data_IF_291468622106
#
_entry.id   IF_291468622106
#
_cell.length_a   1.000
_cell.length_b   1.000
_cell.length_c   1.000
_cell.angle_alpha   90.00
_cell.angle_beta   90.00
_cell.angle_gamma   90.00
#
_symmetry.space_group_name_H-M   'P 1'
#
loop_
_entity.id
_entity.type
_entity.pdbx_description
1 polymer ?
#
# COMPACT_ATOMS: atom_id res chain seq x y z
N UNK A 1 5.93 -17.14 22.98
CA UNK A 1 5.41 -16.60 21.82
C UNK A 1 7.49 -16.63 21.43
N UNK A 2 7.50 -17.03 20.40
CA UNK A 2 8.94 -16.70 19.84
C UNK A 2 9.28 -15.59 19.61
N UNK A 3 10.71 -15.17 19.94
CA UNK A 3 11.05 -13.78 20.50
C UNK A 3 11.50 -13.75 19.03
N UNK A 4 11.02 -12.10 18.62
CA UNK A 4 11.45 -11.60 16.98
C UNK A 4 12.77 -11.50 16.05
N UNK A 5 12.95 -11.80 15.48
CA UNK A 5 14.32 -11.71 14.68
C UNK A 5 14.57 -10.31 14.41
N UNK A 6 15.22 -9.38 15.11
CA UNK A 6 15.31 -8.12 14.34
C UNK A 6 15.99 -7.69 12.79
N UNK A 7 16.93 -8.66 12.62
CA UNK A 7 17.64 -8.67 11.48
C UNK A 7 16.71 -9.19 10.33
N UNK A 8 15.78 -10.37 10.50
CA UNK A 8 15.15 -10.70 10.00
C UNK A 8 13.67 -9.88 9.17
N UNK A 9 13.32 -8.80 10.38
CA UNK A 9 12.20 -7.91 10.43
C UNK A 9 13.26 -6.86 8.90
N UNK A 10 14.45 -6.80 9.25
CA UNK A 10 14.91 -5.64 8.38
C UNK A 10 15.14 -5.84 7.08
N UNK A 11 15.33 -7.40 7.01
CA UNK A 11 15.16 -8.15 5.71
C UNK A 11 13.72 -7.66 4.88
N UNK A 12 12.67 -8.58 5.78
CA UNK A 12 11.42 -8.53 5.47
C UNK A 12 11.09 -7.49 4.81
N UNK A 13 11.10 -6.02 5.91
CA UNK A 13 10.78 -5.02 5.34
C UNK A 13 11.28 -3.96 4.21
N UNK A 14 12.43 -4.77 4.12
CA UNK A 14 13.03 -4.22 2.35
C UNK A 14 12.35 -4.68 1.36
N UNK A 15 11.54 -5.80 1.34
CA UNK A 15 10.77 -6.32 0.31
C UNK A 15 9.17 -5.70 0.47
N UNK A 16 8.55 -5.30 1.54
CA UNK A 16 7.46 -4.87 1.96
C UNK A 16 6.95 -3.56 1.34
N UNK A 17 6.07 -3.78 0.51
CA UNK A 17 5.68 -3.12 -0.63
C UNK A 17 5.47 -1.30 0.57
N UNK A 18 5.68 -0.11 0.16
CA UNK A 18 5.62 1.41 0.23
C UNK A 18 4.63 2.20 -0.81
N UNK A 19 4.59 2.89 -0.60
CA UNK A 19 3.79 3.76 -0.94
C UNK A 19 4.91 4.51 -2.65
N UNK A 20 3.74 4.03 -3.85
CA UNK A 20 4.57 4.94 -4.54
C UNK A 20 4.70 6.61 -4.62
N UNK A 21 5.73 7.27 -5.08
CA UNK A 21 6.63 6.41 -5.90
C UNK A 21 8.09 6.15 -4.71
N UNK A 22 8.02 7.01 -4.20
CA UNK A 22 9.24 6.66 -3.05
C UNK A 22 9.71 5.21 -2.92
N UNK A 23 8.74 4.73 -2.55
CA UNK A 23 8.86 2.71 -2.71
C UNK A 23 8.53 2.17 -3.61
N UNK A 24 8.80 2.86 -4.85
CA UNK A 24 8.43 1.89 -6.15
C UNK A 24 9.47 0.39 -6.24
N UNK A 25 11.16 0.79 -5.86
CA UNK A 25 11.95 -0.68 -5.78
C UNK A 25 11.38 -1.82 -4.88
N UNK A 26 10.09 -1.65 -4.29
CA UNK A 26 9.56 -2.44 -3.86
C UNK A 26 8.50 -3.30 -4.57
N UNK A 27 8.14 -2.98 -5.72
CA UNK A 27 7.03 -3.46 -6.08
C UNK A 27 7.27 -4.96 -6.81
N UNK A 28 6.18 -5.50 -6.58
CA UNK A 28 6.33 -6.76 -7.17
C UNK A 28 6.66 -6.73 -8.62
N UNK A 29 7.54 -7.51 -9.38
CA UNK A 29 7.73 -7.90 -10.88
C UNK A 29 7.44 -8.86 -10.76
N UNK A 30 5.93 -9.46 -11.68
CA UNK A 30 5.30 -10.84 -11.88
C UNK A 30 4.86 -10.82 -13.42
N UNK A 31 4.65 -12.15 -13.67
CA UNK A 31 4.39 -12.84 -14.68
C UNK A 31 2.57 -12.77 -14.50
N UNK A 32 2.01 -12.77 -15.82
CA UNK A 32 0.81 -12.63 -16.03
C UNK A 32 0.30 -14.23 -16.17
N UNK A 33 -1.19 -14.62 -16.56
CA UNK A 33 -1.58 -15.73 -16.86
C UNK A 33 -0.68 -16.05 -18.27
N UNK A 34 -0.97 -15.14 -19.35
CA UNK A 34 -0.22 -15.48 -20.66
C UNK A 34 1.29 -16.10 -20.38
N UNK A 35 1.82 -15.50 -19.15
CA UNK A 35 3.38 -15.65 -18.72
C UNK A 35 3.71 -14.38 -18.87
N UNK A 36 3.51 -13.64 -19.80
CA UNK A 36 4.16 -11.99 -20.10
C UNK A 36 4.80 -11.73 -18.67
N UNK A 37 5.78 -10.88 -18.64
CA UNK A 37 6.64 -10.86 -17.64
C UNK A 37 6.60 -8.52 -17.45
N UNK A 38 5.48 -8.55 -15.74
CA UNK A 38 5.38 -7.12 -15.84
C UNK A 38 6.35 -5.98 -15.02
N UNK A 39 7.05 -5.16 -15.47
CA UNK A 39 8.03 -4.38 -14.56
C UNK A 39 6.88 -3.28 -14.28
N UNK A 40 7.55 -2.39 -12.84
CA UNK A 40 7.63 -0.97 -12.76
C UNK A 40 8.87 0.26 -13.45
N UNK A 41 8.60 1.10 -13.72
CA UNK A 41 9.43 2.24 -14.31
C UNK A 41 8.87 3.59 -13.42
N UNK A 42 10.04 4.04 -12.68
CA UNK A 42 9.90 5.07 -12.02
C UNK A 42 10.41 6.24 -13.34
N UNK A 43 9.80 7.24 -13.36
CA UNK A 43 9.71 8.60 -14.24
C UNK A 43 10.50 9.74 -14.01
N UNK A 44 11.15 9.47 -12.60
CA UNK A 44 12.03 10.49 -12.20
C UNK A 44 11.58 11.45 -11.44
N UNK A 45 11.78 12.69 -10.95
CA UNK A 45 10.83 14.06 -10.14
C UNK A 45 10.51 14.69 -10.60
N UNK A 46 10.82 14.89 -12.13
CA UNK A 46 10.95 16.75 -12.93
C UNK A 46 10.14 16.11 -13.82
N UNK A 47 9.66 16.88 -14.81
CA UNK A 47 9.09 17.14 -16.01
C UNK A 47 7.95 17.02 -15.82
N UNK A 48 7.19 16.45 -16.99
CA UNK A 48 5.12 16.38 -17.20
C UNK A 48 4.96 14.97 -16.53
N UNK A 49 5.73 14.19 -16.64
CA UNK A 49 5.75 12.77 -15.83
C UNK A 49 6.38 12.42 -14.47
N UNK A 50 7.14 13.62 -13.68
CA UNK A 50 7.95 13.31 -13.00
C UNK A 50 6.88 12.84 -11.49
N UNK A 51 7.12 11.95 -10.76
CA UNK A 51 6.93 11.36 -9.73
C UNK A 51 5.78 9.87 -10.21
N UNK A 52 5.88 9.67 -11.38
CA UNK A 52 4.46 8.91 -11.63
C UNK A 52 5.65 7.41 -11.74
N UNK A 53 4.71 6.29 -11.24
CA UNK A 53 4.96 4.77 -12.28
C UNK A 53 4.51 3.98 -12.74
N UNK A 54 4.65 3.55 -13.45
CA UNK A 54 4.18 2.75 -14.48
C UNK A 54 4.34 1.58 -14.49
N UNK A 55 3.67 0.48 -14.57
CA UNK A 55 3.36 -0.56 -15.16
C UNK A 55 3.39 -0.89 -16.31
N UNK A 56 4.78 -1.90 -17.26
CA UNK A 56 4.31 -1.89 -18.68
C UNK A 56 5.07 -3.47 -18.95
N UNK A 57 5.00 -4.17 -19.97
CA UNK A 57 6.23 -5.42 -20.36
C UNK A 57 7.38 -4.92 -19.99
N UNK A 58 7.99 -5.88 -19.60
CA UNK A 58 9.93 -5.24 -19.70
C UNK A 58 10.28 -5.98 -21.05
N UNK A 59 9.80 -6.26 -21.59
CA UNK A 59 10.11 -6.06 -23.26
C UNK A 59 9.84 -4.66 -24.04
N UNK A 60 8.97 -3.65 -23.40
CA UNK A 60 8.22 -2.65 -24.40
C UNK A 60 8.04 -1.64 -22.89
N UNK A 61 9.41 -0.70 -22.60
CA UNK A 61 8.85 -0.52 -21.31
C UNK A 61 8.68 0.84 -21.68
N UNK A 62 8.87 1.27 -22.71
CA UNK A 62 8.29 2.76 -23.87
C UNK A 62 6.32 2.75 -23.87
N UNK A 63 6.11 1.42 -23.31
CA UNK A 63 3.68 1.14 -23.44
C UNK A 63 3.84 1.05 -22.57
N UNK A 64 3.49 2.09 -21.72
CA UNK A 64 2.84 1.69 -20.11
C UNK A 64 1.35 0.94 -20.78
N UNK A 65 0.89 0.57 -18.98
CA UNK A 65 -0.25 -0.27 -19.22
C UNK A 65 -1.29 0.36 -18.14
N UNK A 66 -0.38 0.72 -16.88
CA UNK A 66 -1.11 1.52 -16.19
C UNK A 66 -0.51 1.99 -15.46
N UNK A 67 -0.33 3.33 -14.84
CA UNK A 67 0.27 4.47 -14.26
C UNK A 67 -0.72 4.52 -12.44
N UNK A 68 0.76 5.13 -11.92
CA UNK A 68 0.17 4.97 -10.54
C UNK A 68 0.61 6.83 -10.30
N UNK A 69 -0.12 7.31 -9.45
CA UNK A 69 0.44 8.56 -8.68
C UNK A 69 0.65 8.83 -7.18
N UNK A 70 0.70 9.23 -6.28
CA UNK A 70 1.33 8.99 -4.81
C UNK A 70 0.43 8.05 -4.49
N UNK A 71 0.63 7.78 -2.89
CA UNK A 71 0.16 7.09 -2.12
C UNK A 71 -0.28 5.33 -2.98
N UNK A 72 0.13 5.26 -3.61
CA UNK A 72 -0.60 3.99 -4.36
C UNK A 72 0.63 2.63 -3.89
N UNK A 73 -0.13 1.80 -3.91
CA UNK A 73 1.11 0.06 -3.23
C UNK A 73 -0.34 -0.77 -4.10
N UNK A 74 0.53 -1.59 -5.61
CA UNK A 74 0.49 -2.74 -5.93
C UNK A 74 0.86 -3.99 -4.34
N UNK A 75 0.12 -5.13 -4.97
CA UNK A 75 0.00 -6.11 -4.40
C UNK A 75 -0.55 -7.38 -4.93
N UNK A 76 0.41 -8.38 -4.93
CA UNK A 76 -0.37 -9.46 -5.90
C UNK A 76 -1.39 -9.99 -5.49
N UNK A 77 -2.54 -10.62 -6.30
CA UNK A 77 -3.89 -11.13 -6.17
C UNK A 77 -3.74 -12.48 -6.54
N UNK A 78 -3.80 -13.66 -6.20
CA UNK A 78 -3.38 -14.98 -6.92
C UNK A 78 -4.97 -15.34 -7.25
N UNK A 79 -4.53 -16.27 -8.55
CA UNK A 79 -3.16 -16.77 -8.82
C UNK A 79 -2.39 -15.63 -9.97
N UNK A 80 -3.10 -14.77 -10.69
CA UNK A 80 -2.75 -13.99 -11.40
C UNK A 80 -3.20 -12.60 -11.79
N UNK A 81 -3.81 -12.16 -10.72
CA UNK A 81 -4.26 -10.57 -11.14
C UNK A 81 -3.81 -9.66 -10.28
N UNK A 82 -3.48 -8.54 -10.54
CA UNK A 82 -2.96 -7.19 -9.95
C UNK A 82 -3.92 -6.21 -8.99
N UNK A 83 -3.74 -6.73 -7.61
CA UNK A 83 -4.43 -5.58 -6.69
C UNK A 83 -3.49 -4.15 -6.72
N UNK A 84 -4.07 -2.97 -6.56
CA UNK A 84 -3.43 -1.47 -5.98
C UNK A 84 -5.01 -1.24 -5.23
N UNK A 85 -3.91 -1.11 -3.97
CA UNK A 85 -4.81 0.27 -2.75
C UNK A 85 -4.02 1.30 -3.04
N UNK A 86 -4.78 2.11 -2.77
CA UNK A 86 -4.55 3.45 -2.05
C UNK A 86 -5.71 4.37 -1.18
N UNK A 87 -5.35 5.28 -0.54
CA UNK A 87 -6.28 6.13 0.31
C UNK A 87 -7.19 7.15 -0.85
N UNK A 88 -8.70 6.84 -0.76
CA UNK A 88 -9.24 7.43 -1.79
C UNK A 88 -9.95 8.57 -1.14
N UNK A 89 -10.22 9.74 -1.07
CA UNK A 89 -10.64 10.58 -0.19
C UNK A 89 -10.80 10.58 1.13
N UNK A 90 -11.81 9.79 1.50
CA UNK A 90 -12.36 9.51 2.68
C UNK A 90 -12.75 7.75 2.79
N UNK A 91 -11.84 7.04 1.66
CA UNK A 91 -12.00 5.44 2.02
C UNK A 91 -10.45 5.18 1.72
N UNK A 92 -9.92 3.42 1.90
CA UNK A 92 -9.38 3.00 1.20
C UNK A 92 -9.82 2.55 -0.18
N UNK A 93 -9.34 2.97 -1.37
CA UNK A 93 -9.96 1.91 -2.74
C UNK A 93 -8.90 0.99 -3.13
N UNK A 94 -9.44 -0.35 -2.97
CA UNK A 94 -9.09 -1.47 -3.62
C UNK A 94 -9.43 -2.06 -4.61
N UNK A 95 -8.44 -1.77 -5.87
CA UNK A 95 -9.04 -2.28 -7.39
C UNK A 95 -7.91 -3.54 -7.60
N UNK A 96 -8.43 -4.42 -8.67
CA UNK A 96 -8.12 -5.24 -8.95
C UNK A 96 -7.68 -5.28 -11.04
N UNK A 97 -7.10 -5.71 -11.12
CA UNK A 97 -6.75 -5.69 -12.80
C UNK A 97 -5.92 -7.43 -13.34
N UNK A 98 -6.89 -7.53 -14.39
CA UNK A 98 -6.32 -8.61 -15.09
C UNK A 98 -5.17 -7.92 -16.15
N UNK A 99 -4.08 -8.18 -15.59
CA UNK A 99 -2.92 -7.65 -16.69
C UNK A 99 -3.13 -8.18 -17.46
N UNK A 100 -3.08 -9.45 -18.91
CA UNK A 100 -3.79 -9.58 -19.52
C UNK A 100 -4.12 -8.34 -20.68
N UNK A 101 -5.58 -8.26 -19.85
CA UNK A 101 -6.48 -7.53 -20.46
C UNK A 101 -5.54 -6.00 -20.92
N UNK A 102 -4.46 -5.59 -20.10
CA UNK A 102 -4.15 -3.91 -19.54
C UNK A 102 -4.04 -3.76 -21.16
N UNK A 103 -4.23 -2.81 -21.77
CA UNK A 103 -4.11 -1.92 -23.27
C UNK A 103 -2.69 -1.03 -22.52
N UNK A 104 -2.14 -0.92 -23.32
CA UNK A 104 -0.88 -0.24 -23.53
C UNK A 104 -1.41 1.69 -24.02
N UNK A 105 -0.94 2.83 -23.08
CA UNK A 105 -0.96 3.86 -23.67
C UNK A 105 0.09 4.64 -23.71
N UNK A 106 -0.30 5.76 -24.34
CA UNK A 106 0.68 6.69 -24.69
C UNK A 106 1.12 7.75 -23.33
N UNK A 107 2.37 8.02 -22.82
CA UNK A 107 2.68 8.94 -21.68
C UNK A 107 2.00 10.07 -21.85
N UNK A 108 2.24 10.61 -22.86
CA UNK A 108 1.22 11.90 -23.87
C UNK A 108 0.21 12.44 -22.79
N UNK A 109 -0.78 10.68 -22.79
CA UNK A 109 -2.17 10.72 -22.49
C UNK A 109 -2.41 11.32 -20.74
N UNK A 110 -1.40 11.03 -19.73
CA UNK A 110 -1.35 11.40 -18.84
C UNK A 110 -0.14 12.75 -18.09
N UNK A 111 0.36 12.88 -18.69
CA UNK A 111 1.73 13.67 -18.94
C UNK A 111 1.43 14.98 -18.32
N UNK A 112 1.53 15.83 -17.70
CA UNK A 112 1.32 17.29 -17.17
C UNK A 112 0.09 16.97 -16.13
N UNK A 113 -0.84 16.40 -16.14
CA UNK A 113 -2.29 16.63 -15.61
C UNK A 113 -2.38 15.40 -14.17
N UNK A 114 -1.82 14.40 -14.73
CA UNK A 114 -2.52 13.25 -13.90
C UNK A 114 -1.20 13.31 -12.77
N UNK A 115 -0.20 13.84 -11.86
CA UNK A 115 0.47 14.57 -10.84
C UNK A 115 -0.43 14.77 -10.03
N UNK A 116 -0.88 16.05 -10.75
CA UNK A 116 -1.48 17.09 -10.12
C UNK A 116 -3.14 16.94 -9.71
N UNK A 117 -3.39 15.78 -10.30
CA UNK A 117 -5.00 15.60 -10.57
C UNK A 117 -5.30 14.75 -8.94
N UNK A 118 -6.40 14.86 -8.43
CA UNK A 118 -7.07 14.02 -7.40
C UNK A 118 -6.82 12.16 -7.79
N UNK A 119 -6.68 11.65 -9.04
CA UNK A 119 -6.78 10.27 -9.38
C UNK A 119 -5.74 9.91 -9.21
N UNK A 120 -5.53 8.82 -8.32
CA UNK A 120 -4.51 8.14 -8.34
C UNK A 120 -3.97 6.79 -9.28
N UNK A 121 -4.88 6.39 -9.67
CA UNK A 121 -4.53 5.22 -10.88
C UNK A 121 -5.44 5.43 -12.20
N UNK A 122 -4.50 5.12 -13.08
CA UNK A 122 -4.61 5.50 -14.41
C UNK A 122 -4.40 4.11 -14.94
N UNK A 123 -5.71 3.91 -15.93
CA UNK A 123 -5.60 2.74 -16.78
C UNK A 123 -6.49 2.99 -18.37
N UNK A 124 -6.48 2.60 -19.12
CA UNK A 124 -7.16 2.63 -20.37
C UNK A 124 -8.18 1.20 -20.57
N UNK A 125 -8.17 0.30 -19.64
CA UNK A 125 -8.49 -0.87 -19.21
C UNK A 125 -9.30 -0.67 -17.77
N UNK A 126 -10.77 -1.10 -17.96
CA UNK A 126 -11.05 -1.31 -16.78
C UNK A 126 -11.06 -1.83 -15.99
N UNK A 127 -11.24 -2.02 -14.80
CA UNK A 127 -10.52 -2.91 -13.42
C UNK A 127 -11.98 -4.20 -13.40
N UNK A 128 -11.46 -5.21 -13.13
CA UNK A 128 -12.07 -6.41 -12.79
C UNK A 128 -12.86 -6.44 -11.48
N UNK A 129 -12.33 -5.78 -10.93
CA UNK A 129 -13.07 -5.59 -9.52
C UNK A 129 -12.45 -4.70 -8.68
N UNK A 130 -13.23 -3.47 -7.88
CA UNK A 130 -13.17 -2.03 -7.78
C UNK A 130 -14.28 -1.72 -5.80
N UNK A 131 -13.75 -1.55 -5.29
CA UNK A 131 -14.26 -1.76 -3.98
C UNK A 131 -13.90 -0.51 -3.01
N UNK A 132 -14.47 -0.28 -1.96
CA UNK A 132 -13.73 1.34 -0.61
C UNK A 132 -14.74 0.92 0.00
N UNK A 133 -13.77 0.92 1.28
CA UNK A 133 -14.11 0.32 2.56
C UNK A 133 -13.66 1.94 3.11
N UNK A 134 -14.32 2.62 3.94
CA UNK A 134 -14.39 3.99 4.48
C UNK A 134 -13.60 3.86 5.91
N UNK A 135 -12.54 4.96 6.15
CA UNK A 135 -11.77 5.65 7.05
C UNK A 135 -12.42 6.23 8.26
N UNK A 136 -13.63 5.84 8.18
CA UNK A 136 -14.46 6.49 9.86
C UNK A 136 -14.99 4.67 10.06
N UNK A 137 -14.23 3.86 10.13
CA UNK A 137 -14.61 2.83 10.90
C UNK A 137 -14.02 2.61 12.27
N UNK A 138 -14.67 2.44 13.40
CA UNK A 138 -14.09 2.67 14.51
C UNK A 138 -12.86 1.64 14.84
N UNK A 139 -12.32 1.13 16.00
CA UNK A 139 -11.03 0.45 16.09
C UNK A 139 -11.77 -0.92 16.52
N UNK A 140 -11.32 -2.29 16.11
CA UNK A 140 -11.31 -3.38 15.82
C UNK A 140 -11.89 -4.20 14.62
N UNK A 141 -13.09 -5.18 14.53
CA UNK A 141 -12.88 -5.83 13.82
C UNK A 141 -14.24 -5.79 13.20
N UNK A 142 -14.67 -5.81 11.24
CA UNK A 142 -15.86 -5.09 10.99
C UNK A 142 -15.66 -6.11 10.03
N UNK A 143 -16.94 -6.05 9.57
CA UNK A 143 -17.81 -7.19 8.22
C UNK A 143 -17.33 -5.77 7.37
N UNK A 144 -16.99 -6.11 5.53
CA UNK A 144 -17.08 -5.90 4.64
C UNK A 144 -17.61 -6.93 3.11
N UNK A 145 -17.95 -6.03 2.38
CA UNK A 145 -18.33 -6.84 1.16
C UNK A 145 -17.44 -6.94 0.41
N UNK A 146 -16.45 -7.78 -0.16
CA UNK A 146 -14.86 -8.03 -0.85
C UNK A 146 -15.81 -8.57 -1.77
N UNK A 147 -15.40 -8.03 -3.39
CA UNK A 147 -15.45 -9.15 -4.87
C UNK A 147 -14.68 -10.10 -4.65
N UNK A 148 -14.96 -11.20 -5.53
CA UNK A 148 -14.70 -12.77 -5.36
C UNK A 148 -13.17 -12.85 -5.94
N UNK A 149 -12.96 -11.92 -6.98
CA UNK A 149 -11.59 -11.37 -7.46
C UNK A 149 -10.26 -11.27 -6.48
N UNK A 150 -10.69 -10.57 -5.08
CA UNK A 150 -9.94 -10.91 -4.12
C UNK A 150 -9.82 -12.14 -3.12
N UNK A 151 -10.26 -12.95 -3.13
CA UNK A 151 -10.90 -13.89 -2.70
C UNK A 151 -9.37 -14.78 -1.86
N UNK A 152 -8.58 -14.98 -2.60
CA UNK A 152 -7.70 -15.74 -2.82
C UNK A 152 -5.98 -14.58 -2.08
N UNK A 153 -6.62 -13.25 -1.15
CA UNK A 153 -5.75 -12.71 -0.32
C UNK A 153 -5.88 -13.11 1.05
N UNK A 154 -5.10 -13.68 1.44
CA UNK A 154 -5.05 -13.75 2.52
C UNK A 154 -4.71 -12.14 4.08
N UNK A 155 -3.69 -11.79 3.78
CA UNK A 155 -3.52 -10.36 4.68
C UNK A 155 -3.60 -9.22 3.84
N UNK A 156 -3.96 -8.43 3.85
CA UNK A 156 -3.12 -6.85 3.19
C UNK A 156 -3.71 -5.94 4.48
N UNK A 157 -2.22 -5.54 4.64
CA UNK A 157 -2.35 -3.98 5.72
C UNK A 157 -1.77 -2.97 4.96
N UNK A 158 -3.28 -2.21 5.35
CA UNK A 158 -2.54 -0.56 4.88
C UNK A 158 -2.79 0.58 5.73
N UNK A 159 -1.71 0.77 6.12
CA UNK A 159 -1.50 1.93 6.66
C UNK A 159 -1.75 3.54 6.22
N UNK A 160 -2.85 4.50 7.00
CA UNK A 160 -3.51 5.12 6.67
C UNK A 160 -3.85 6.15 7.50
N UNK A 161 -4.11 7.60 7.74
CA UNK A 161 -4.70 8.55 8.50
C UNK A 161 -5.90 8.16 9.23
N UNK A 162 -5.96 8.21 10.41
CA UNK A 162 -6.65 7.85 11.34
C UNK A 162 -7.79 9.59 11.83
N UNK A 163 -8.77 9.53 11.61
CA UNK A 163 -9.52 10.29 12.34
C UNK A 163 -9.01 10.88 13.93
N UNK A 164 -8.52 11.69 14.10
CA UNK A 164 -8.31 12.20 15.69
C UNK A 164 -9.47 13.30 15.82
N UNK A 165 -10.30 13.10 16.94
CA UNK A 165 -10.73 14.03 17.67
C UNK A 165 -10.07 14.93 18.45
N UNK A 166 -9.25 14.26 19.11
CA UNK A 166 -8.27 14.76 20.14
C UNK A 166 -6.67 15.22 19.95
N UNK A 167 -6.05 16.04 20.20
CA UNK A 167 -4.60 15.77 20.28
C UNK A 167 -4.06 14.81 20.63
N UNK A 168 -4.71 13.82 21.54
CA UNK A 168 -4.38 12.81 21.87
C UNK A 168 -4.41 10.89 21.50
N UNK A 169 -5.60 11.69 20.48
CA UNK A 169 -5.74 10.67 19.53
C UNK A 169 -4.98 10.19 18.38
N UNK A 170 -4.72 8.89 18.28
CA UNK A 170 -3.88 8.48 17.04
C UNK A 170 -4.33 9.12 15.90
N UNK A 171 -3.48 9.49 14.85
CA UNK A 171 -3.19 10.26 13.88
C UNK A 171 -3.18 9.02 12.35
N UNK A 172 -2.79 7.66 13.04
CA UNK A 172 -2.58 6.97 12.25
C UNK A 172 -3.39 5.39 12.66
N UNK A 173 -3.78 4.18 11.77
CA UNK A 173 -4.10 3.33 12.13
C UNK A 173 -3.52 2.12 10.78
N UNK A 174 -3.88 0.93 11.30
CA UNK A 174 -3.44 -0.17 10.10
C UNK A 174 -5.00 -0.71 9.85
N UNK A 175 -5.11 -0.87 8.92
CA UNK A 175 -6.42 -1.07 8.30
C UNK A 175 -5.92 -2.74 7.63
N UNK A 176 -6.23 -3.79 8.51
CA UNK A 176 -5.62 -5.59 8.09
C UNK A 176 -6.69 -5.96 7.81
N UNK A 177 -6.97 -6.15 6.35
CA UNK A 177 -7.59 -6.22 5.56
C UNK A 177 -7.45 -7.87 5.53
N UNK A 178 -8.82 -9.04 6.08
CA UNK A 178 -8.48 -10.60 5.60
C UNK A 178 -9.69 -10.19 4.34
N UNK A 179 -9.46 -10.47 3.23
CA UNK A 179 -10.14 -10.12 2.31
C UNK A 179 -10.83 -11.51 1.66
N UNK A 180 -10.36 -12.52 1.83
CA UNK A 180 -10.92 -14.18 1.87
C UNK A 180 -11.63 -14.48 3.07
N UNK A 181 -11.91 -13.57 4.36
CA UNK A 181 -13.12 -13.88 5.39
C UNK A 181 -13.31 -12.52 5.17
N UNK A 182 -13.67 -11.63 4.60
CA UNK A 182 -14.62 -10.23 4.42
C UNK A 182 -14.77 -9.49 5.65
N UNK A 183 -13.23 -9.67 5.81
CA UNK A 183 -13.23 -8.72 7.43
C UNK A 183 -12.03 -7.72 7.03
N UNK A 184 -12.14 -6.79 7.67
CA UNK A 184 -11.00 -5.66 8.18
C UNK A 184 -10.80 -5.56 9.52
N UNK A 185 -9.95 -5.22 9.98
CA UNK A 185 -9.55 -4.79 11.44
C UNK A 185 -9.10 -3.69 11.23
N UNK A 186 -9.46 -2.19 12.44
CA UNK A 186 -8.50 -1.12 12.27
C UNK A 186 -8.24 -1.02 13.74
N UNK A 187 -6.34 -1.13 13.48
CA UNK A 187 -5.73 -0.47 14.49
C UNK A 187 -5.26 0.51 14.56
N UNK A 188 -5.97 1.20 15.46
CA UNK A 188 -5.20 2.63 16.04
C UNK A 188 -3.88 3.07 16.51
N UNK A 189 -3.05 3.45 16.22
CA UNK A 189 -1.52 3.36 16.74
C UNK A 189 -1.18 4.89 17.70
N UNK A 190 -1.78 4.15 19.03
CA UNK A 190 -1.40 4.51 19.75
C UNK A 190 0.00 5.27 20.15
N UNK A 191 0.74 4.89 19.74
CA UNK A 191 2.22 5.77 20.00
C UNK A 191 2.13 6.60 18.60
N UNK A 192 1.47 7.26 17.95
CA UNK A 192 1.98 8.08 17.00
C UNK A 192 0.39 8.82 16.62
N UNK A 193 0.31 10.05 17.79
CA UNK A 193 -0.48 10.42 18.31
C UNK A 193 -0.47 11.96 17.31
N UNK A 194 -1.90 12.41 17.06
CA UNK A 194 -2.00 13.78 16.95
C UNK A 194 -1.29 15.07 17.13
N UNK A 195 -0.82 14.85 18.48
CA UNK A 195 -0.14 15.91 18.77
C UNK A 195 2.09 15.77 18.58
N UNK A 196 1.53 14.98 17.91
CA UNK A 196 3.22 14.15 17.28
C UNK A 196 3.15 14.24 15.83
N UNK A 197 2.29 14.06 15.15
CA UNK A 197 2.04 13.88 13.84
C UNK A 197 2.15 15.05 13.04
N UNK A 198 3.17 15.13 12.20
CA UNK A 198 3.53 16.60 11.53
C UNK A 198 3.53 16.06 9.67
N UNK A 199 2.15 16.55 9.32
CA UNK A 199 1.94 16.22 7.40
C UNK A 199 3.10 16.49 6.98
N UNK A 200 3.59 15.69 6.63
CA UNK A 200 4.50 15.52 5.11
C UNK A 200 5.88 15.30 5.68
N UNK A 201 6.41 14.93 7.26
CA UNK A 201 6.88 15.02 7.79
C UNK A 201 7.28 13.43 8.24
N UNK A 202 6.13 12.98 9.04
CA UNK A 202 6.50 11.62 9.83
C UNK A 202 4.90 11.00 9.34
N UNK A 203 4.77 9.56 8.58
CA UNK A 203 3.62 8.43 8.53
C UNK A 203 4.24 7.47 8.82
N UNK A 204 3.35 6.23 8.46
CA UNK A 204 3.41 4.59 8.62
C UNK A 204 3.61 4.89 7.51
N UNK A 205 4.91 4.31 6.57
CA UNK A 205 4.76 4.15 5.13
C UNK A 205 4.64 2.73 4.61
N UNK A 206 5.04 2.12 5.22
CA UNK A 206 4.82 0.44 5.23
C UNK A 206 4.27 -0.29 6.42
N UNK A 207 4.14 -1.20 6.20
CA UNK A 207 3.78 -2.26 7.46
C UNK A 207 3.52 -3.90 7.09
N UNK A 208 3.97 -4.94 7.79
CA UNK A 208 3.62 -6.49 7.24
C UNK A 208 3.12 -7.46 8.71
N UNK A 209 3.05 -7.95 8.75
CA UNK A 209 2.87 -9.24 10.10
C UNK A 209 4.26 -9.84 9.83
N UNK A 210 5.02 -10.21 10.35
CA UNK A 210 6.23 -11.20 10.58
C UNK A 210 5.08 -12.63 10.97
N UNK A 211 5.79 -13.71 10.33
CA UNK A 211 5.10 -14.93 9.84
C UNK A 211 5.47 -15.80 11.18
N UNK A 212 6.76 -15.37 11.93
CA UNK A 212 7.04 -16.24 12.94
C UNK A 212 6.85 -16.13 14.45
N UNK A 213 6.76 -14.75 14.73
CA UNK A 213 6.15 -13.97 15.92
C UNK A 213 4.36 -13.73 15.88
N UNK A 214 3.91 -13.32 14.56
CA UNK A 214 2.73 -12.80 14.23
C UNK A 214 2.54 -11.26 14.87
N UNK A 215 3.68 -11.05 14.70
CA UNK A 215 3.41 -9.24 15.51
C UNK A 215 4.02 -8.65 14.28
N UNK A 216 3.42 -6.87 13.96
CA UNK A 216 3.21 -6.12 13.33
C UNK A 216 4.59 -5.15 13.22
N UNK A 217 5.23 -5.46 12.17
CA UNK A 217 6.42 -4.15 11.93
C UNK A 217 6.07 -3.28 10.86
N UNK A 218 6.95 -2.26 10.88
CA UNK A 218 6.82 -1.69 9.85
C UNK A 218 8.07 -0.01 10.25
N UNK A 219 7.87 0.72 8.75
CA UNK A 219 8.33 1.92 8.65
C UNK A 219 7.52 3.15 9.02
N UNK A 220 8.43 4.01 9.89
CA UNK A 220 8.11 5.41 9.61
C UNK A 220 8.72 6.21 9.11
N UNK A 221 8.17 6.59 8.29
CA UNK A 221 8.75 7.77 7.43
C UNK A 221 9.28 8.71 7.95
N UNK A 222 10.84 9.18 8.14
CA UNK A 222 11.00 9.92 9.14
C UNK A 222 11.47 9.91 10.74
N UNK A 223 11.05 9.02 11.09
CA UNK A 223 11.14 8.23 12.53
C UNK A 223 11.73 7.14 12.87
N UNK A 224 11.68 6.39 11.77
CA UNK A 224 12.44 5.15 12.18
C UNK A 224 11.84 3.35 11.85
N UNK A 225 12.62 2.22 12.22
CA UNK A 225 11.18 1.02 11.59
C UNK A 225 10.99 0.63 13.26
N UNK A 226 9.74 0.01 13.47
CA UNK A 226 9.14 -0.32 14.64
C UNK A 226 8.25 -1.71 14.32
N UNK A 227 8.80 -2.17 15.76
CA UNK A 227 7.72 -3.68 15.86
C UNK A 227 6.81 -3.29 17.13
N UNK A 228 5.60 -3.57 16.69
CA UNK A 228 4.65 -3.30 17.15
C UNK A 228 4.18 -3.96 19.01
N UNK A 229 3.34 -4.33 19.64
CA UNK A 229 3.21 -5.11 20.69
C UNK A 229 1.48 -6.44 19.83
N UNK A 230 1.68 -7.28 20.45
CA UNK A 230 0.73 -8.09 20.15
C UNK A 230 -0.28 -7.99 19.56
N UNK A 231 -1.16 -6.89 20.14
CA UNK A 231 -2.18 -6.45 19.92
C UNK A 231 -2.23 -5.57 19.12
N UNK A 232 -0.76 -5.35 17.87
CA UNK A 232 -0.60 -4.10 17.12
C UNK A 232 -1.17 -2.86 16.86
N UNK A 233 -1.76 -2.57 18.48
CA UNK A 233 -1.55 -0.43 18.64
C UNK A 233 -0.92 -0.42 19.37
N UNK A 234 -0.05 -0.34 20.04
CA UNK A 234 1.11 0.02 20.74
C UNK A 234 2.58 -0.51 20.10
N UNK A 235 3.66 0.52 20.60
CA UNK A 235 4.93 0.51 19.65
C UNK A 235 5.68 -0.83 21.52
N UNK A 236 6.26 -1.58 20.57
CA UNK A 236 7.27 -2.53 21.86
C UNK A 236 8.27 -1.76 21.77
N UNK A 237 8.71 -1.78 20.34
CA UNK A 237 10.46 -1.25 20.45
C UNK A 237 10.68 -0.84 19.10
N UNK A 238 11.67 0.07 19.24
CA UNK A 238 12.71 1.38 18.26
C UNK A 238 13.22 -0.59 17.24
N UNK A 239 13.28 -0.74 16.11
CA UNK A 239 14.06 -1.54 15.71
C UNK A 239 14.97 -1.06 15.17
N UNK A 240 15.28 0.61 14.40
CA UNK A 240 15.98 1.27 14.31
C UNK A 240 15.69 2.43 14.66
N UNK A 241 16.02 3.78 14.64
CA UNK A 241 15.27 5.38 15.15
C UNK A 241 16.31 5.84 14.74
N UNK A 242 15.43 6.69 13.96
CA UNK A 242 16.41 8.00 12.69
C UNK A 242 16.84 8.69 13.84
N UNK A 243 18.53 9.16 14.27
CA UNK A 243 18.69 9.96 15.08
C UNK A 243 18.43 11.58 14.83
#
# INVERSE_FOLDING_TARGET
MPTPNLSAIRQQLERTVGPSPWYWNSFPAFRSLSGQRFTWTHHGEQGPVGYLVTLGHEQEPEQPRLALNTYCRPFLVPPNYLGIWCPEGRSIRLICFDPDQLKAFDLAEVAGWFKPSSDRIYATTAPVADFEVPLALGPGMHKIEVPQEFAAVDELIAPTSYKALSKDDPAFALFVFYLQAGLVEVLPQKWFTAAQYEVGRQWISRAARDAESHRIFGDCFGVGTFLLEEEGCRLAEWVERKS
#
